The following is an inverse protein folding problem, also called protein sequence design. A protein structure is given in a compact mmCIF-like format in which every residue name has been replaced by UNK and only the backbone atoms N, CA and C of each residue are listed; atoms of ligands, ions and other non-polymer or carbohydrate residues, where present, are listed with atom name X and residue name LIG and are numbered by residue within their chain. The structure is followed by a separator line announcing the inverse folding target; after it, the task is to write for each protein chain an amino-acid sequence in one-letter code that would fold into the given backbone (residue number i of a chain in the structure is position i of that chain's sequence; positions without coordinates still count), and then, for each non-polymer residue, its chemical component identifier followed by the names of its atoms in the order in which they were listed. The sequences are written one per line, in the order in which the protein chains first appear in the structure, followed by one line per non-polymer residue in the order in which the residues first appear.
data_IF_689737189117
#
_entry.id   IF_689737189117
#
_cell.length_a   1.000
_cell.length_b   1.000
_cell.length_c   1.000
_cell.angle_alpha   90.00
_cell.angle_beta   90.00
_cell.angle_gamma   90.00
#
_symmetry.space_group_name_H-M   'P 1'
#
loop_
_entity.id
_entity.type
_entity.pdbx_description
1 polymer ?
#
# COMPACT_ATOMS: atom_id res chain seq x y z
N UNK A 1 -14.35 -19.88 17.85
CA UNK A 1 -13.75 -18.50 18.68
C UNK A 1 -14.27 -16.96 17.36
N UNK A 2 -15.50 -16.40 18.46
CA UNK A 2 -15.97 -14.90 17.69
C UNK A 2 -14.85 -14.42 17.78
N UNK A 3 -14.29 -13.72 16.07
CA UNK A 3 -13.11 -13.00 15.73
C UNK A 3 -13.62 -12.02 15.84
N UNK A 4 -13.79 -10.83 15.84
CA UNK A 4 -13.86 -9.58 15.70
C UNK A 4 -13.48 -9.25 14.35
N UNK A 5 -14.55 -8.60 13.75
CA UNK A 5 -14.16 -8.12 12.17
C UNK A 5 -13.25 -7.12 12.21
N UNK A 6 -12.33 -6.68 12.99
CA UNK A 6 -11.27 -6.38 13.11
C UNK A 6 -9.43 -6.98 13.00
N UNK A 7 -10.42 -8.39 12.83
CA UNK A 7 -9.01 -9.57 12.96
C UNK A 7 -8.47 -9.69 11.27
N UNK A 8 -7.27 -9.91 11.34
CA UNK A 8 -6.13 -9.87 12.24
C UNK A 8 -5.70 -8.97 12.98
N UNK A 9 -6.02 -7.65 12.72
CA UNK A 9 -5.55 -6.42 13.68
C UNK A 9 -5.82 -6.44 14.84
N UNK A 10 -4.30 -6.17 15.33
CA UNK A 10 -4.37 -5.60 16.92
C UNK A 10 -4.80 -4.61 17.19
N UNK A 11 -5.68 -3.80 18.65
CA UNK A 11 -5.67 -2.88 19.28
C UNK A 11 -5.22 -1.91 20.43
N UNK A 12 -4.14 -1.09 19.46
CA UNK A 12 -3.31 -0.65 20.68
C UNK A 12 -4.48 0.20 22.22
N UNK A 13 -4.79 -0.61 23.22
CA UNK A 13 -5.29 -0.70 24.61
C UNK A 13 -5.01 1.05 25.10
N UNK A 14 -4.21 1.57 24.61
CA UNK A 14 -4.55 3.06 25.10
C UNK A 14 -4.83 3.95 23.88
N UNK A 15 -5.01 3.27 22.89
CA UNK A 15 -5.39 4.88 21.86
C UNK A 15 -7.09 4.26 21.00
N UNK A 16 -6.69 2.98 21.21
CA UNK A 16 -8.23 2.15 20.30
C UNK A 16 -7.48 1.91 18.88
N UNK A 17 -6.26 2.41 18.32
CA UNK A 17 -6.16 2.59 16.94
C UNK A 17 -5.54 0.93 16.48
N UNK A 18 -6.23 0.06 15.42
CA UNK A 18 -6.11 -0.59 15.08
C UNK A 18 -4.62 -0.80 14.30
N UNK A 19 -3.69 -1.82 14.32
CA UNK A 19 -2.45 -1.69 13.49
C UNK A 19 -1.99 -3.26 13.50
N UNK A 20 -1.38 -3.57 12.17
CA UNK A 20 -0.36 -4.29 12.15
C UNK A 20 0.77 -4.71 12.64
N UNK A 21 1.40 -5.56 13.20
CA UNK A 21 2.96 -5.28 13.72
C UNK A 21 3.87 -6.64 12.68
N UNK A 22 5.19 -6.38 12.01
CA UNK A 22 5.99 -6.84 11.30
C UNK A 22 6.14 -7.98 11.94
N UNK A 23 6.83 -8.87 11.31
CA UNK A 23 7.67 -10.10 11.89
C UNK A 23 8.85 -9.55 12.12
N UNK A 24 9.30 -10.91 12.99
CA UNK A 24 11.22 -11.06 13.15
C UNK A 24 11.97 -10.78 11.99
N UNK A 25 12.85 -9.72 12.16
CA UNK A 25 13.63 -8.79 13.51
C UNK A 25 12.50 -7.69 13.47
N UNK A 26 11.81 -7.23 13.12
CA UNK A 26 11.20 -5.78 12.45
C UNK A 26 9.92 -5.65 13.45
N UNK A 27 9.81 -6.25 14.59
CA UNK A 27 8.60 -6.20 15.18
C UNK A 27 8.22 -4.59 16.05
N UNK A 28 9.68 -3.76 16.28
CA UNK A 28 9.45 -2.64 16.40
C UNK A 28 8.83 -1.46 15.33
N UNK A 29 8.38 -2.47 13.91
CA UNK A 29 7.30 -1.84 13.10
C UNK A 29 6.08 -1.88 13.51
N UNK A 30 5.64 -1.44 13.23
CA UNK A 30 4.05 -1.65 13.09
C UNK A 30 3.24 -0.52 11.12
N UNK A 31 2.02 -1.14 11.40
CA UNK A 31 1.59 -0.76 10.06
C UNK A 31 0.06 0.17 10.92
N UNK A 32 -0.28 1.21 10.63
CA UNK A 32 -1.59 2.24 11.21
C UNK A 32 -2.54 2.68 10.21
N UNK A 33 -3.18 3.14 10.60
CA UNK A 33 -4.16 4.19 9.73
C UNK A 33 -3.37 5.59 9.62
N UNK A 34 -3.93 6.36 8.99
CA UNK A 34 -2.86 7.63 8.35
C UNK A 34 -3.34 8.73 9.63
N UNK A 35 -2.75 9.24 10.10
CA UNK A 35 -2.83 10.73 11.01
C UNK A 35 -3.15 11.84 10.55
N UNK A 36 -3.61 12.36 10.66
CA UNK A 36 -3.67 14.53 10.21
C UNK A 36 -2.33 14.80 10.56
N UNK A 37 -1.70 14.48 11.72
CA UNK A 37 -0.14 15.10 11.95
C UNK A 37 0.92 14.36 10.91
N UNK A 38 0.73 13.35 10.21
CA UNK A 38 1.32 12.70 9.09
C UNK A 38 1.84 13.79 7.74
N UNK A 39 1.18 14.94 7.91
CA UNK A 39 1.12 16.07 7.09
C UNK A 39 2.94 16.88 7.15
N UNK A 40 3.55 16.61 8.00
CA UNK A 40 5.15 16.99 8.68
C UNK A 40 6.01 15.89 8.16
N UNK A 41 5.87 15.05 8.05
CA UNK A 41 7.04 13.87 7.81
C UNK A 41 6.50 13.54 5.73
N UNK A 42 5.27 13.91 5.84
CA UNK A 42 5.21 13.63 4.03
C UNK A 42 5.83 14.42 3.34
N UNK A 43 5.96 15.82 3.45
CA UNK A 43 6.78 17.03 2.74
C UNK A 43 8.21 16.75 2.11
N UNK A 44 8.84 16.85 3.40
CA UNK A 44 10.29 16.42 3.76
C UNK A 44 10.61 14.89 3.11
N UNK A 45 9.99 14.07 3.04
CA UNK A 45 10.38 12.39 2.50
C UNK A 45 9.89 12.39 0.89
N UNK A 46 8.69 13.26 0.45
CA UNK A 46 8.21 13.19 -0.73
C UNK A 46 9.02 14.28 -1.79
N UNK A 47 9.64 15.26 -1.09
CA UNK A 47 10.46 15.98 -1.69
C UNK A 47 12.36 15.50 -2.06
N UNK A 48 12.59 14.49 -1.11
CA UNK A 48 13.70 13.77 -1.00
C UNK A 48 13.70 13.08 -2.88
N UNK A 49 14.82 13.27 -3.53
CA UNK A 49 15.18 12.87 -4.56
C UNK A 49 15.62 11.37 -4.49
N UNK A 50 15.99 10.71 -3.45
CA UNK A 50 16.19 9.29 -3.29
C UNK A 50 14.73 8.31 -3.26
N UNK A 51 13.86 8.63 -2.70
CA UNK A 51 12.59 8.63 -2.73
C UNK A 51 11.07 8.75 -3.84
N UNK A 52 11.74 10.56 -3.97
CA UNK A 52 10.71 10.44 -5.33
C UNK A 52 10.60 10.81 -6.64
N UNK A 53 11.92 10.31 -6.98
CA UNK A 53 12.98 9.98 -8.82
C UNK A 53 12.25 8.62 -9.26
N UNK A 54 11.65 7.56 -7.92
CA UNK A 54 11.24 6.54 -8.65
C UNK A 54 9.42 6.34 -8.34
N UNK A 55 8.45 7.52 -8.17
CA UNK A 55 7.67 7.18 -7.90
C UNK A 55 6.93 8.10 -8.90
N UNK A 56 5.34 7.92 -9.59
CA UNK A 56 4.75 8.62 -10.54
C UNK A 56 3.40 9.53 -9.97
N UNK A 57 3.00 10.15 -10.57
CA UNK A 57 1.64 10.78 -10.44
C UNK A 57 1.21 11.72 -8.82
N UNK A 58 2.58 12.27 -8.47
CA UNK A 58 2.83 12.81 -7.32
C UNK A 58 3.11 14.21 -7.92
N UNK A 59 2.49 15.04 -7.22
CA UNK A 59 2.68 17.02 -7.68
C UNK A 59 4.54 16.92 -7.38
N UNK A 60 5.33 17.91 -8.08
CA UNK A 60 6.54 17.87 -7.62
C UNK A 60 6.85 19.71 -7.68
N UNK A 61 7.32 20.45 -6.96
CA UNK A 61 7.37 20.23 -6.07
C UNK A 61 6.37 19.78 -4.86
N UNK A 62 6.35 19.01 -3.78
CA UNK A 62 5.50 18.64 -2.97
C UNK A 62 5.29 18.99 -1.67
N UNK A 63 4.20 20.16 -1.72
CA UNK A 63 3.81 20.80 -1.03
C UNK A 63 2.98 20.43 0.34
N UNK A 64 2.68 21.27 1.47
CA UNK A 64 1.90 20.92 2.65
C UNK A 64 0.51 20.69 2.29
N UNK A 65 0.14 21.27 1.20
CA UNK A 65 -1.44 21.67 0.50
C UNK A 65 -2.01 20.12 -0.38
N UNK A 66 -0.83 19.90 -0.78
CA UNK A 66 -0.73 18.47 -1.18
C UNK A 66 -0.87 17.44 -0.26
N UNK A 67 0.09 17.33 0.63
CA UNK A 67 0.01 16.19 1.98
C UNK A 67 -0.94 16.26 2.44
N UNK A 68 -2.02 17.85 2.91
CA UNK A 68 -3.05 17.65 3.71
C UNK A 68 -4.06 17.06 2.65
N UNK A 69 -4.12 16.99 1.60
CA UNK A 69 -5.50 16.81 0.67
C UNK A 69 -5.26 14.95 0.82
N UNK A 70 -3.75 14.80 0.14
CA UNK A 70 -3.37 13.16 0.80
C UNK A 70 -3.53 12.57 1.82
N UNK A 71 -3.21 13.54 2.71
CA UNK A 71 -3.65 12.33 4.27
C UNK A 71 -4.91 12.65 4.46
N UNK A 72 -5.58 13.67 3.93
CA UNK A 72 -7.22 13.96 4.14
C UNK A 72 -7.77 12.53 3.67
N UNK A 73 -7.73 12.51 2.23
CA UNK A 73 -8.16 11.03 1.41
C UNK A 73 -7.91 9.86 1.76
N UNK A 74 -6.48 9.78 2.57
CA UNK A 74 -6.19 8.57 2.62
C UNK A 74 -6.75 7.97 4.33
N UNK A 75 -6.82 9.46 5.29
CA UNK A 75 -7.84 9.03 6.66
C UNK A 75 -9.46 8.89 5.76
N UNK A 76 -9.67 9.29 5.24
CA UNK A 76 -11.58 8.84 4.60
C UNK A 76 -11.65 7.44 4.28
N UNK A 77 -10.58 7.09 3.51
CA UNK A 77 -10.41 5.70 3.17
C UNK A 77 -10.61 4.80 4.22
N UNK A 78 -9.69 4.68 4.89
CA UNK A 78 -9.23 4.08 6.49
C UNK A 78 -10.87 3.70 7.44
N UNK A 79 -11.10 4.72 7.57
CA UNK A 79 -12.12 5.26 8.22
C UNK A 79 -13.81 4.37 7.98
N UNK A 80 -13.70 4.79 6.32
CA UNK A 80 -14.56 3.98 5.98
C UNK A 80 -15.00 2.47 5.96
N UNK A 81 -13.40 1.94 6.21
CA UNK A 81 -13.52 0.75 5.90
C UNK A 81 -13.12 0.37 6.98
N UNK A 82 -13.06 1.22 8.20
CA UNK A 82 -12.57 0.45 9.79
C UNK A 82 -14.38 0.75 9.66
N UNK A 83 -14.91 1.78 9.97
CA UNK A 83 -16.61 1.68 9.75
C UNK A 83 -17.58 0.80 9.79
N UNK A 84 -17.11 0.32 8.53
CA UNK A 84 -17.69 -0.76 7.58
C UNK A 84 -17.81 -2.02 8.84
N UNK A 85 -16.53 -2.57 9.03
CA UNK A 85 -16.05 -3.82 9.84
C UNK A 85 -16.73 -3.47 11.30
N UNK A 86 -16.97 -2.39 12.19
CA UNK A 86 -17.10 -1.98 12.91
C UNK A 86 -19.06 -2.36 12.74
N UNK A 87 -19.98 -1.63 11.55
CA UNK A 87 -21.20 -2.14 11.39
C UNK A 87 -21.81 -3.69 11.06
N UNK A 88 -20.48 -4.51 10.55
CA UNK A 88 -20.55 -5.86 9.86
C UNK A 88 -20.52 -6.71 11.43
N UNK A 89 -19.53 -6.25 12.34
CA UNK A 89 -19.62 -6.98 13.96
C UNK A 89 -20.46 -6.86 14.86
N UNK A 90 -20.88 -5.47 15.04
CA UNK A 90 -22.48 -4.87 15.82
C UNK A 90 -23.42 -5.85 14.87
N UNK A 91 -23.73 -6.10 13.78
CA UNK A 91 -24.81 -6.78 13.26
C UNK A 91 -25.03 -7.96 12.83
N UNK A 92 -23.50 -8.46 13.45
CA UNK A 92 -23.45 -9.92 13.57
C UNK A 92 -22.13 -10.84 13.72
N UNK A 93 -21.51 -11.00 15.37
CA UNK A 93 -20.91 -11.33 15.86
C UNK A 93 -19.95 -12.11 15.24
N UNK A 94 -20.79 -13.31 14.79
CA UNK A 94 -20.49 -14.62 14.84
C UNK A 94 -20.11 -14.97 13.08
N UNK A 95 -20.89 -14.00 12.61
CA UNK A 95 -20.42 -13.75 11.08
C UNK A 95 -18.69 -14.53 10.75
N UNK A 96 -18.56 -14.87 9.46
CA UNK A 96 -17.45 -14.72 8.91
C UNK A 96 -16.41 -13.18 8.75
N UNK A 97 -15.48 -13.71 8.49
CA UNK A 97 -14.66 -11.95 8.34
C UNK A 97 -15.21 -11.62 6.61
N UNK A 98 -15.84 -10.42 6.83
CA UNK A 98 -16.19 -9.72 5.46
C UNK A 98 -14.76 -9.26 4.96
N UNK A 99 -15.35 -9.25 3.71
CA UNK A 99 -14.29 -9.08 2.56
C UNK A 99 -14.59 -7.26 2.17
N UNK A 100 -13.70 -6.46 2.19
CA UNK A 100 -13.75 -5.18 2.32
C UNK A 100 -12.76 -4.59 1.12
N UNK A 101 -12.78 -3.50 0.76
CA UNK A 101 -11.96 -3.09 -0.93
C UNK A 101 -10.76 -2.40 -0.64
N UNK A 102 -10.18 -2.68 0.01
CA UNK A 102 -8.99 -2.23 1.31
C UNK A 102 -8.29 -2.14 2.23
N UNK A 103 -7.34 -1.54 2.72
CA UNK A 103 -6.70 -1.82 4.03
C UNK A 103 -6.30 -0.58 4.62
N UNK A 104 -7.15 -0.69 6.01
CA UNK A 104 -7.06 0.49 6.91
C UNK A 104 -5.61 0.89 7.94
N UNK A 105 -4.62 0.15 7.55
CA UNK A 105 -3.63 -0.01 7.50
C UNK A 105 -2.31 -0.03 6.98
N UNK A 106 -1.98 1.33 6.37
CA UNK A 106 -1.02 1.44 5.85
C UNK A 106 0.31 1.86 5.72
N UNK A 107 0.24 3.02 7.15
CA UNK A 107 1.37 4.04 7.49
C UNK A 107 2.50 2.85 8.29
N UNK A 108 3.86 3.03 7.60
CA UNK A 108 4.82 2.05 8.37
C UNK A 108 5.21 2.93 9.23
N UNK A 109 5.22 3.15 10.56
CA UNK A 109 5.52 3.34 11.66
C UNK A 109 6.64 2.78 12.82
N UNK A 110 8.06 3.31 12.64
CA UNK A 110 8.99 2.91 13.70
C UNK A 110 8.74 2.83 15.52
N UNK A 111 8.46 2.25 16.09
CA UNK A 111 8.26 2.36 17.19
C UNK A 111 10.21 2.11 17.96
N UNK A 112 10.02 3.70 18.64
CA UNK A 112 11.32 3.76 19.62
C UNK A 112 12.02 3.08 21.23
N UNK A 113 12.41 2.98 21.41
CA UNK A 113 12.88 2.50 22.82
C UNK A 113 12.04 3.28 24.16
N UNK A 114 11.91 4.77 23.19
CA UNK A 114 11.11 5.24 24.83
C UNK A 114 9.83 5.63 24.37
N UNK A 115 8.89 4.77 23.54
CA UNK A 115 7.72 4.20 22.81
C UNK A 115 6.93 5.46 21.91
N UNK A 116 8.17 6.36 21.47
CA UNK A 116 7.74 7.46 20.51
C UNK A 116 7.52 6.93 19.02
N UNK A 117 6.98 7.16 18.35
CA UNK A 117 6.62 6.63 17.01
C UNK A 117 7.13 7.78 15.91
N UNK A 118 8.16 6.69 14.86
CA UNK A 118 8.22 8.02 13.74
C UNK A 118 7.65 7.11 12.49
N UNK A 119 7.52 8.06 11.70
CA UNK A 119 6.36 8.26 10.51
C UNK A 119 8.05 7.61 9.27
N UNK A 120 7.66 6.01 8.90
CA UNK A 120 8.51 6.20 7.91
C UNK A 120 8.22 6.05 6.42
N UNK A 121 6.76 5.90 5.85
CA UNK A 121 6.03 5.91 4.88
C UNK A 121 4.60 5.43 4.28
N UNK A 122 4.46 4.76 3.43
CA UNK A 122 3.07 4.20 3.26
C UNK A 122 3.12 3.16 1.83
N UNK A 123 2.24 2.01 2.26
CA UNK A 123 2.18 0.93 1.41
C UNK A 123 0.60 0.33 0.90
N UNK A 124 0.32 1.01 -0.04
CA UNK A 124 -1.30 0.64 -1.30
C UNK A 124 -1.85 -0.74 -1.57
N UNK A 125 -2.42 -1.10 -1.54
CA UNK A 125 -3.16 -1.78 -2.78
C UNK A 125 -4.08 -1.09 -3.10
N UNK A 126 -4.56 -0.58 -4.36
CA UNK A 126 -5.48 -0.25 -5.23
C UNK A 126 -6.08 -1.00 -6.31
N UNK A 127 -7.23 -0.81 -6.79
CA UNK A 127 -7.60 -1.01 -7.95
C UNK A 127 -6.80 -1.05 -9.23
N UNK A 128 -6.05 -1.61 -10.01
CA UNK A 128 -5.49 -1.37 -10.68
C UNK A 128 -5.76 -0.83 -11.98
N UNK A 129 -5.22 0.11 -12.41
CA UNK A 129 -5.42 1.02 -13.95
C UNK A 129 -4.41 0.83 -14.72
N UNK A 130 -3.87 0.22 -14.61
CA UNK A 130 -2.64 -0.33 -15.90
C UNK A 130 -2.08 0.95 -16.27
N UNK A 131 -1.03 1.66 -15.50
CA UNK A 131 -0.80 3.15 -15.54
C UNK A 131 0.20 3.31 -16.90
N UNK A 132 1.20 1.83 -17.27
CA UNK A 132 2.08 2.17 -18.61
C UNK A 132 1.50 0.80 -19.28
N UNK A 133 0.57 0.81 -19.57
CA UNK A 133 -0.69 0.25 -20.87
C UNK A 133 -1.23 1.16 -21.66
N UNK A 134 -1.08 1.15 -23.25
CA UNK A 134 -1.21 2.19 -24.13
C UNK A 134 -2.94 2.66 -23.89
N UNK A 135 -2.71 4.03 -23.82
CA UNK A 135 -4.02 4.62 -23.65
C UNK A 135 -5.61 3.74 -23.70
N UNK A 136 -6.02 3.19 -24.73
CA UNK A 136 -7.20 2.63 -25.21
C UNK A 136 -6.95 1.66 -24.78
N UNK A 137 -6.02 0.59 -24.35
CA UNK A 137 -5.95 -0.55 -23.71
C UNK A 137 -6.25 -0.66 -22.07
N UNK A 138 -5.40 0.77 -21.96
CA UNK A 138 -5.48 1.15 -20.54
C UNK A 138 -6.84 1.01 -20.01
N UNK A 139 -7.86 2.62 -20.28
CA UNK A 139 -9.32 2.33 -20.60
C UNK A 139 -10.13 1.31 -20.32
N UNK A 140 -10.03 0.61 -21.65
CA UNK A 140 -10.86 -1.15 -21.36
C UNK A 140 -10.63 -1.65 -20.26
N UNK A 141 -9.07 -2.12 -19.88
CA UNK A 141 -8.84 -3.03 -19.09
C UNK A 141 -8.79 -2.34 -17.65
N UNK A 142 -8.75 -1.12 -17.47
CA UNK A 142 -9.33 -0.33 -15.96
C UNK A 142 -11.09 -0.42 -16.15
N UNK A 143 -11.42 -0.02 -17.02
CA UNK A 143 -13.10 -0.03 -16.87
C UNK A 143 -13.57 -1.36 -16.19
N UNK A 144 -13.66 -2.46 -17.54
CA UNK A 144 -13.29 -4.18 -16.62
C UNK A 144 -13.42 -4.20 -15.52
N UNK A 145 -11.78 -4.18 -14.89
CA UNK A 145 -11.50 -4.30 -13.32
C UNK A 145 -12.63 -3.50 -12.59
N UNK A 146 -12.74 -2.22 -12.94
CA UNK A 146 -13.86 -1.14 -12.14
C UNK A 146 -14.85 -1.85 -11.82
N UNK A 147 -15.35 -2.68 -12.50
CA UNK A 147 -16.83 -3.48 -12.46
C UNK A 147 -17.15 -4.48 -11.65
N UNK A 148 -15.74 -5.38 -11.41
CA UNK A 148 -15.58 -6.65 -10.88
C UNK A 148 -15.95 -5.97 -8.90
N UNK A 149 -16.46 -7.31 -8.70
CA UNK A 149 -17.13 -6.95 -6.99
C UNK A 149 -15.48 -7.30 -6.14
N UNK A 150 -15.66 -6.50 -5.43
CA UNK A 150 -14.64 -6.86 -4.25
C UNK A 150 -14.24 -8.59 -3.87
N UNK A 151 -13.44 -8.84 -3.73
CA UNK A 151 -13.51 -10.52 -3.81
C UNK A 151 -13.28 -11.37 -4.59
N UNK A 152 -13.90 -10.59 -5.97
CA UNK A 152 -13.58 -11.40 -7.26
C UNK A 152 -12.18 -12.13 -7.57
N UNK A 153 -11.64 -13.42 -7.61
CA UNK A 153 -10.64 -14.03 -7.85
C UNK A 153 -10.00 -13.63 -9.22
N UNK A 154 -10.66 -12.83 -10.02
CA UNK A 154 -10.20 -12.20 -11.59
C UNK A 154 -9.92 -10.83 -11.25
N UNK A 155 -10.31 -9.66 -10.31
CA UNK A 155 -10.41 -8.32 -9.64
C UNK A 155 -8.50 -8.50 -9.96
N UNK A 156 -8.14 -7.56 -10.22
CA UNK A 156 -6.49 -7.08 -10.75
C UNK A 156 -5.89 -5.75 -9.49
N UNK A 157 -5.31 -6.65 -8.60
CA UNK A 157 -4.79 -5.42 -7.57
C UNK A 157 -3.65 -4.92 -8.33
N UNK A 158 -3.25 -3.16 -8.15
CA UNK A 158 -2.11 -2.47 -8.37
C UNK A 158 -1.37 -2.40 -6.82
N UNK A 159 -0.35 -2.11 -7.08
CA UNK A 159 0.11 -2.06 -5.72
C UNK A 159 1.41 -0.94 -5.52
N UNK A 160 1.45 -0.12 -4.87
CA UNK A 160 2.82 1.22 -4.52
C UNK A 160 3.11 1.34 -3.33
N UNK A 161 4.01 2.20 -3.03
CA UNK A 161 4.64 2.28 -1.82
C UNK A 161 6.07 3.43 -1.96
N UNK A 162 6.18 3.65 -0.83
CA UNK A 162 7.62 4.79 -0.42
C UNK A 162 7.95 4.33 0.93
N UNK A 163 9.11 4.83 1.40
CA UNK A 163 9.74 4.40 2.58
C UNK A 163 10.74 5.62 2.69
N UNK A 164 10.98 6.73 3.91
CA UNK A 164 12.01 6.90 3.82
C UNK A 164 13.66 7.02 3.13
N UNK A 165 14.29 7.50 3.02
CA UNK A 165 15.16 6.96 2.27
C UNK A 165 16.19 6.79 3.81
N UNK A 166 16.14 7.47 4.38
CA UNK A 166 16.97 6.62 5.90
C UNK A 166 16.43 5.30 6.36
N UNK A 167 15.27 4.77 5.69
CA UNK A 167 15.56 2.91 5.90
C UNK A 167 15.64 2.20 4.88
N UNK A 168 15.83 2.44 3.75
CA UNK A 168 16.05 1.67 2.64
C UNK A 168 17.15 0.96 3.21
N UNK A 169 17.01 -0.15 2.29
CA UNK A 169 17.85 -1.33 2.30
C UNK A 169 17.94 -2.33 3.50
N UNK A 170 17.29 -1.60 4.25
CA UNK A 170 16.74 -2.55 5.48
C UNK A 170 15.51 -3.57 5.93
N UNK A 171 15.19 -4.21 4.39
CA UNK A 171 14.31 -5.17 4.11
C UNK A 171 12.81 -4.69 4.71
N UNK A 172 12.64 -3.26 5.43
CA UNK A 172 11.26 -2.69 5.85
C UNK A 172 9.85 -3.43 4.77
N UNK A 173 10.39 -2.62 4.20
CA UNK A 173 9.36 -2.95 3.03
C UNK A 173 8.87 -4.05 2.11
N UNK A 174 9.98 -5.16 2.35
CA UNK A 174 10.03 -6.64 2.27
C UNK A 174 9.08 -6.74 3.05
N UNK A 175 9.18 -6.79 4.56
CA UNK A 175 8.80 -7.29 5.88
C UNK A 175 7.07 -6.74 5.65
N UNK A 176 7.02 -5.81 5.26
CA UNK A 176 5.64 -4.78 5.07
C UNK A 176 4.67 -5.22 4.02
N UNK A 177 5.22 -5.64 3.17
CA UNK A 177 4.34 -6.35 2.35
C UNK A 177 4.18 -7.73 2.11
N UNK A 178 5.32 -8.64 2.55
CA UNK A 178 4.56 -9.72 3.44
C UNK A 178 3.58 -9.74 4.12
N UNK A 179 3.95 -9.35 5.32
CA UNK A 179 2.48 -9.12 6.57
C UNK A 179 0.90 -8.96 5.91
N UNK A 180 1.49 -7.75 4.81
CA UNK A 180 -0.18 -7.26 4.33
C UNK A 180 -0.70 -8.17 3.26
N UNK A 181 0.16 -9.20 2.65
CA UNK A 181 -0.60 -9.93 1.70
C UNK A 181 -0.69 -11.05 2.33
N UNK A 182 -0.17 -11.49 3.45
CA UNK A 182 -0.49 -12.90 4.56
C UNK A 182 -1.61 -12.40 5.15
N UNK A 183 -1.43 -11.12 6.27
CA UNK A 183 -2.28 -10.91 7.03
C UNK A 183 -3.98 -10.12 6.91
N UNK A 184 -3.93 -9.69 5.52
CA UNK A 184 -5.02 -8.68 5.08
C UNK A 184 -5.62 -9.14 3.52
N UNK A 185 -4.55 -8.68 2.82
CA UNK A 185 -4.64 -8.76 1.09
C UNK A 185 -5.49 -10.00 0.60
N UNK A 186 -5.21 -11.44 1.09
CA UNK A 186 -6.01 -12.66 0.92
C UNK A 186 -7.00 -12.29 1.48
N UNK A 187 -6.75 -12.57 3.29
CA UNK A 187 -8.01 -12.56 4.17
C UNK A 187 -9.42 -12.15 3.99
N UNK A 188 -9.17 -10.48 3.91
CA UNK A 188 -9.86 -9.72 4.08
C UNK A 188 -9.95 -8.75 2.70
N UNK A 189 -9.44 -8.51 1.34
CA UNK A 189 -10.04 -8.54 0.77
C UNK A 189 -10.25 -9.61 -0.92
N UNK A 190 -9.67 -10.61 -0.33
CA UNK A 190 -10.17 -11.48 -1.11
C UNK A 190 -8.50 -11.64 -2.52
N UNK A 191 -8.01 -10.84 -2.27
CA UNK A 191 -6.51 -10.33 -3.39
C UNK A 191 -6.31 -11.90 -4.18
N UNK A 192 -5.91 -11.84 -5.14
CA UNK A 192 -5.96 -13.05 -6.15
C UNK A 192 -4.95 -12.98 -7.10
N UNK A 193 -4.62 -11.61 -7.51
CA UNK A 193 -4.02 -11.50 -8.64
C UNK A 193 -3.52 -9.71 -8.13
N UNK A 194 -1.82 -9.75 -8.11
CA UNK A 194 -1.36 -8.10 -7.99
C UNK A 194 -0.74 -7.92 -9.26
N UNK A 195 -0.78 -6.68 -9.71
CA UNK A 195 0.55 -6.19 -11.05
C UNK A 195 1.15 -5.53 -9.85
N UNK A 196 2.49 -5.12 -10.22
CA UNK A 196 3.44 -4.16 -10.09
C UNK A 196 3.99 -3.58 -11.21
N UNK A 197 4.04 -2.43 -11.36
CA UNK A 197 4.60 -1.69 -12.05
C UNK A 197 5.84 -0.86 -11.61
N UNK A 198 7.05 -1.08 -11.80
CA UNK A 198 8.31 -0.32 -11.53
C UNK A 198 9.02 0.16 -12.79
N UNK A 199 9.53 1.31 -12.31
CA UNK A 199 10.63 2.30 -13.67
C UNK A 199 11.71 1.26 -13.23
N UNK A 200 11.98 1.38 -14.50
CA UNK A 200 13.85 0.71 -14.76
C UNK A 200 14.57 1.73 -14.13
N UNK A 201 15.64 0.58 -13.35
CA UNK A 201 16.43 0.82 -12.61
C UNK A 201 16.40 0.86 -10.99
N UNK A 202 14.95 0.94 -10.91
CA UNK A 202 14.53 0.88 -9.50
C UNK A 202 14.81 -0.82 -8.47
N UNK A 203 15.77 -1.20 -9.02
CA UNK A 203 15.94 -2.51 -8.47
C UNK A 203 15.86 -2.67 -7.17
N UNK A 204 15.79 -1.69 -6.20
CA UNK A 204 15.32 -2.21 -4.98
C UNK A 204 14.04 -2.59 -4.66
N UNK A 205 12.98 -2.18 -5.35
CA UNK A 205 11.68 -2.49 -5.21
C UNK A 205 11.52 -3.52 -6.40
N UNK A 206 11.69 -4.11 -7.86
CA UNK A 206 12.29 -5.15 -8.49
C UNK A 206 12.61 -6.21 -7.24
N UNK A 207 13.39 -5.73 -6.24
CA UNK A 207 13.99 -6.98 -5.29
C UNK A 207 12.90 -7.23 -3.81
N UNK A 208 12.34 -6.00 -3.66
CA UNK A 208 11.04 -6.42 -2.82
C UNK A 208 9.93 -7.00 -3.09
N UNK A 209 9.53 -6.70 -4.55
CA UNK A 209 8.61 -7.84 -4.76
C UNK A 209 8.63 -9.38 -5.06
N UNK A 210 10.06 -9.80 -5.32
CA UNK A 210 10.72 -10.81 -5.87
C UNK A 210 10.23 -11.59 -4.62
N UNK A 211 11.21 -11.27 -3.72
CA UNK A 211 10.68 -11.74 -2.31
C UNK A 211 9.78 -12.36 -1.55
N UNK A 212 8.77 -11.34 -2.21
CA UNK A 212 7.23 -11.38 -1.68
C UNK A 212 6.46 -12.76 -3.21
N UNK A 213 7.41 -12.61 -4.07
CA UNK A 213 6.81 -14.37 -4.59
C UNK A 213 5.78 -13.44 -6.32
N UNK A 214 6.42 -12.28 -6.23
CA UNK A 214 6.42 -11.57 -7.97
C UNK A 214 7.12 -12.31 -8.49
N UNK A 215 6.31 -12.43 -9.73
CA UNK A 215 7.46 -12.84 -11.13
C UNK A 215 7.03 -11.87 -11.81
N UNK A 216 8.95 -11.87 -12.33
CA UNK A 216 8.69 -10.80 -13.46
C UNK A 216 8.25 -11.36 -14.95
N UNK A 217 7.06 -10.40 -15.44
CA UNK A 217 6.95 -10.64 -16.44
C UNK A 217 7.05 -10.57 -17.95
N UNK A 218 7.43 -8.84 -18.19
CA UNK A 218 7.64 -8.49 -19.32
C UNK A 218 8.24 -7.26 -18.53
N UNK A 219 9.29 -6.30 -19.63
CA UNK A 219 9.99 -5.22 -19.69
C UNK A 219 9.06 -4.33 -20.83
N UNK A 220 8.64 -3.48 -20.45
CA UNK A 220 7.74 -2.09 -21.17
C UNK A 220 9.04 -1.28 -21.47
N UNK A 221 9.10 -0.88 -22.82
CA UNK A 221 9.96 0.71 -23.17
C UNK A 221 9.19 1.21 -23.51
N UNK A 222 8.72 2.41 -22.54
CA UNK A 222 7.58 2.98 -22.40
C UNK A 222 7.99 4.10 -22.03
N UNK A 223 8.54 5.13 -22.48
CA UNK A 223 8.80 6.34 -22.01
C UNK A 223 7.83 6.90 -21.21
N UNK A 224 8.05 7.10 -19.72
CA UNK A 224 7.13 8.04 -19.07
C UNK A 224 7.99 9.00 -17.84
N UNK A 225 7.26 10.19 -17.33
CA UNK A 225 7.77 11.05 -16.66
C UNK A 225 7.91 10.63 -15.24
N UNK A 226 8.79 10.31 -14.29
CA UNK A 226 8.77 10.32 -13.02
C UNK A 226 8.26 11.71 -12.48
N UNK A 227 8.15 12.11 -11.32
CA UNK A 227 7.50 12.99 -10.14
C UNK A 227 8.86 14.26 -10.51
N UNK A 228 10.00 13.67 -11.17
CA UNK A 228 11.13 15.29 -11.05
C UNK A 228 11.04 15.53 -12.77
N UNK A 229 10.44 15.14 -13.27
CA UNK A 229 9.90 15.53 -15.11
C UNK A 229 11.03 14.78 -15.27
N UNK A 230 11.39 13.94 -14.93
CA UNK A 230 12.78 12.75 -16.17
C UNK A 230 12.24 11.87 -16.39
N UNK A 231 12.35 11.67 -18.00
CA UNK A 231 12.43 10.53 -18.87
C UNK A 231 12.49 9.63 -18.19
N UNK A 232 11.75 8.24 -17.56
CA UNK A 232 12.28 7.15 -17.41
C UNK A 232 12.04 6.30 -18.65
N UNK A 233 12.61 5.35 -19.20
CA UNK A 233 13.27 4.51 -20.17
C UNK A 233 12.14 3.39 -20.40
N UNK A 234 11.11 2.78 -19.44
CA UNK A 234 10.85 2.28 -19.24
C UNK A 234 10.24 1.38 -17.91
N UNK A 235 9.49 0.22 -17.76
CA UNK A 235 9.31 -0.29 -16.41
C UNK A 235 9.23 -1.90 -16.72
N UNK A 236 9.64 -2.18 -15.06
CA UNK A 236 9.24 -3.84 -14.99
C UNK A 236 7.66 -3.83 -14.87
N UNK A 237 7.03 -4.91 -15.31
CA UNK A 237 5.79 -5.61 -15.28
C UNK A 237 6.18 -6.69 -14.43
N UNK A 238 5.74 -6.69 -13.07
CA UNK A 238 5.81 -7.85 -12.15
C UNK A 238 4.07 -8.83 -11.68
N UNK A 239 3.67 -9.40 -11.57
CA UNK A 239 2.62 -10.28 -11.46
C UNK A 239 2.87 -11.09 -10.28
N UNK A 240 2.06 -10.90 -9.10
CA UNK A 240 1.75 -12.07 -8.09
C UNK A 240 0.51 -12.75 -8.35
N UNK A 241 0.35 -14.09 -8.39
CA UNK A 241 -0.81 -14.98 -8.48
C UNK A 241 -0.97 -15.66 -6.88
N UNK A 242 -2.18 -15.77 -6.37
CA UNK A 242 -2.33 -17.18 -5.50
C UNK A 242 -3.13 -17.60 -5.51
N UNK A 243 -3.06 -19.07 -5.12
CA UNK A 243 -4.27 -20.05 -5.71
C UNK A 243 -5.40 -19.63 -4.79
#
# INVERSE_FOLDING_TARGET
MSHSQLHPLQVNPATGEPYLRLGSPLENIILTPQRPSDVAYNVPILNNPDVVRWLEGLPYPYTPSHAESWVSSVIEESDAILRELREASAKDPEAPLKIVGGCPVRILREIKEDGSEVYLGDIAFRRCDYLHVAHEERLRLSEENARRQVGDPALVWCIGYYLASSHHGRGIMTMALRTLLSAWAILRMGVRRIRAEVFMGNIGSVRVFEKNGFVLDRTLEIESPNCLGEMMPGCYILWWEHP
#
